data_IF_277057913193
#
_entry.id   IF_277057913193
#
_cell.length_a   1.000
_cell.length_b   1.000
_cell.length_c   1.000
_cell.angle_alpha   90.00
_cell.angle_beta   90.00
_cell.angle_gamma   90.00
#
_symmetry.space_group_name_H-M   'P 1'
#
loop_
_entity.id
_entity.type
_entity.pdbx_description
1 polymer ?
#
# COMPACT_ATOMS: atom_id res chain seq x y z
N UNK A 1 24.53 15.30 -7.02
CA UNK A 1 25.23 14.39 -7.57
C UNK A 1 24.29 13.76 -8.87
N UNK A 2 25.00 13.17 -9.83
CA UNK A 2 23.91 12.75 -10.55
C UNK A 2 24.12 10.94 -10.64
N UNK A 3 22.95 10.13 -11.43
CA UNK A 3 22.79 9.19 -11.22
C UNK A 3 23.67 8.57 -12.70
N UNK A 4 24.72 7.26 -13.40
CA UNK A 4 25.10 7.05 -14.13
C UNK A 4 24.40 5.96 -15.11
N UNK A 5 23.49 5.55 -15.00
CA UNK A 5 22.63 4.45 -15.26
C UNK A 5 23.36 3.38 -14.94
N UNK A 6 24.32 3.13 -14.28
CA UNK A 6 24.59 1.78 -13.19
C UNK A 6 24.03 1.49 -12.09
N UNK A 7 23.80 0.19 -11.47
CA UNK A 7 22.91 -0.44 -10.87
C UNK A 7 23.39 0.72 -9.63
N UNK A 8 21.78 1.00 -8.80
CA UNK A 8 21.91 2.12 -7.82
C UNK A 8 21.88 1.32 -5.84
N UNK A 9 22.89 1.19 -5.43
CA UNK A 9 22.58 0.38 -4.01
C UNK A 9 22.49 1.54 -3.12
N UNK A 10 21.66 1.06 -2.15
CA UNK A 10 21.01 1.65 -0.66
C UNK A 10 20.99 0.76 0.21
N UNK A 11 21.09 1.29 1.44
CA UNK A 11 21.58 0.16 2.37
C UNK A 11 21.33 0.80 3.67
N UNK A 12 20.57 0.67 4.63
CA UNK A 12 19.93 0.94 6.13
C UNK A 12 20.25 0.06 6.84
N UNK A 13 20.84 0.03 8.05
CA UNK A 13 21.30 -0.49 8.72
C UNK A 13 20.19 -0.63 10.05
N UNK A 14 19.90 -1.86 10.84
CA UNK A 14 18.94 -1.93 12.42
C UNK A 14 19.91 -1.24 13.26
N UNK A 15 19.13 -0.31 13.92
CA UNK A 15 19.92 -0.01 15.17
C UNK A 15 19.56 -1.34 16.25
N UNK A 16 18.50 -1.57 16.57
CA UNK A 16 18.08 -1.64 17.69
C UNK A 16 17.56 -3.09 17.40
N UNK A 17 17.96 -4.00 17.06
CA UNK A 17 17.11 -5.48 16.81
C UNK A 17 17.17 -6.27 18.58
N UNK A 18 15.94 -6.42 19.15
CA UNK A 18 15.80 -7.70 19.75
C UNK A 18 14.94 -8.95 19.08
N UNK A 19 15.49 -10.07 19.52
CA UNK A 19 14.79 -11.03 18.69
C UNK A 19 14.29 -11.87 20.28
N UNK A 20 14.23 -11.53 21.38
CA UNK A 20 13.88 -12.54 22.67
C UNK A 20 12.49 -12.67 22.71
N UNK A 21 11.60 -11.79 22.53
CA UNK A 21 10.51 -12.18 21.90
C UNK A 21 9.89 -13.14 21.43
N UNK A 22 10.66 -13.67 20.39
CA UNK A 22 10.10 -14.32 19.42
C UNK A 22 10.18 -15.76 19.69
N UNK A 23 11.35 -15.65 20.73
CA UNK A 23 12.12 -17.31 20.90
C UNK A 23 10.90 -18.16 21.81
N UNK A 24 10.40 -17.71 22.54
CA UNK A 24 9.05 -18.10 23.69
C UNK A 24 7.96 -18.62 23.01
N UNK A 25 7.89 -18.23 21.27
CA UNK A 25 6.62 -18.21 20.31
C UNK A 25 7.16 -18.93 18.86
N UNK A 26 8.91 -19.52 18.88
CA UNK A 26 8.93 -20.01 17.61
C UNK A 26 8.25 -21.17 17.06
N UNK A 27 7.82 -22.12 17.80
CA UNK A 27 6.58 -23.54 17.49
C UNK A 27 5.28 -22.99 17.34
N UNK A 28 4.82 -21.81 17.61
CA UNK A 28 3.51 -20.88 18.36
C UNK A 28 3.62 -20.10 16.79
N UNK A 29 2.73 -20.78 15.62
CA UNK A 29 2.44 -19.68 14.55
C UNK A 29 1.72 -19.01 15.06
N UNK A 30 1.43 -17.83 14.68
CA UNK A 30 0.81 -16.20 15.01
C UNK A 30 -0.40 -16.60 14.01
N UNK A 31 -1.52 -16.56 14.58
CA UNK A 31 -2.98 -16.59 13.71
C UNK A 31 -2.93 -15.65 12.53
N UNK A 32 -2.84 -15.50 11.30
CA UNK A 32 -2.70 -14.30 10.24
C UNK A 32 -1.76 -14.17 9.67
N UNK A 33 -0.31 -14.76 10.75
CA UNK A 33 0.46 -14.20 10.30
C UNK A 33 1.50 -15.48 9.09
N UNK A 34 2.77 -15.30 8.47
CA UNK A 34 3.39 -16.23 7.77
C UNK A 34 4.17 -17.23 8.45
N UNK A 35 3.88 -17.67 9.79
CA UNK A 35 4.31 -18.11 10.23
C UNK A 35 4.44 -19.74 10.13
N UNK A 36 3.32 -20.69 9.52
CA UNK A 36 3.08 -22.08 9.75
C UNK A 36 3.81 -21.97 7.80
N UNK A 37 3.28 -21.21 7.20
CA UNK A 37 3.17 -21.35 5.56
C UNK A 37 5.05 -21.36 5.40
N UNK A 38 5.42 -20.04 5.94
CA UNK A 38 7.16 -20.56 5.79
C UNK A 38 7.72 -21.24 6.57
N UNK A 39 7.01 -22.25 7.15
CA UNK A 39 7.91 -23.13 7.95
C UNK A 39 7.52 -24.24 6.85
N UNK A 40 6.44 -24.43 6.39
CA UNK A 40 6.19 -25.20 5.34
C UNK A 40 7.13 -25.24 4.51
N UNK A 41 6.95 -24.25 3.77
CA UNK A 41 7.68 -23.60 2.21
C UNK A 41 9.19 -23.84 2.69
N UNK A 42 9.95 -23.57 3.56
CA UNK A 42 10.98 -23.86 4.09
C UNK A 42 11.83 -24.88 4.89
N UNK A 43 11.13 -25.87 4.91
CA UNK A 43 10.92 -27.10 5.68
C UNK A 43 11.53 -26.82 6.88
N UNK A 44 10.96 -25.50 8.13
CA UNK A 44 11.29 -25.37 9.39
C UNK A 44 12.74 -24.29 9.38
N UNK A 45 13.54 -24.24 8.05
CA UNK A 45 14.72 -23.45 8.01
C UNK A 45 14.16 -21.83 7.98
N UNK A 46 13.23 -21.21 8.19
CA UNK A 46 13.14 -19.83 8.07
C UNK A 46 13.05 -19.19 9.28
N UNK A 47 13.45 -17.79 9.33
CA UNK A 47 13.70 -16.84 10.06
C UNK A 47 12.39 -16.58 10.63
N UNK A 48 11.69 -17.08 12.09
CA UNK A 48 10.99 -17.15 12.66
C UNK A 48 11.14 -15.68 13.49
N UNK A 49 12.41 -14.84 13.43
CA UNK A 49 12.32 -13.73 14.80
C UNK A 49 11.70 -12.69 13.60
N UNK A 50 11.46 -12.19 14.42
CA UNK A 50 10.49 -11.17 13.64
C UNK A 50 9.63 -11.29 11.94
N UNK A 51 9.42 -12.39 11.90
CA UNK A 51 8.86 -12.79 10.70
C UNK A 51 10.13 -12.56 9.40
N UNK A 52 11.08 -12.10 9.90
CA UNK A 52 13.05 -12.33 8.76
C UNK A 52 12.11 -12.29 7.83
N UNK A 53 12.05 -12.44 6.45
CA UNK A 53 11.94 -12.01 5.28
C UNK A 53 10.46 -11.67 4.91
N UNK A 54 9.83 -11.89 6.11
CA UNK A 54 8.02 -11.67 5.28
C UNK A 54 7.87 -10.49 6.53
N UNK A 55 8.75 -9.73 6.97
CA UNK A 55 8.20 -9.09 7.89
C UNK A 55 8.12 -7.56 7.01
N UNK A 56 7.11 -6.50 8.29
CA UNK A 56 7.03 -4.90 7.10
C UNK A 56 8.44 -4.51 7.29
N UNK A 57 9.56 -4.44 7.74
CA UNK A 57 11.13 -4.11 7.53
C UNK A 57 11.05 -4.29 6.06
N UNK A 58 11.15 -4.87 5.09
CA UNK A 58 10.89 -5.43 3.67
C UNK A 58 10.77 -3.85 2.62
N UNK A 59 9.87 -3.82 3.62
CA UNK A 59 9.32 -2.60 2.84
C UNK A 59 9.86 -1.02 2.87
N UNK A 60 10.99 -0.99 3.71
CA UNK A 60 12.10 0.02 3.63
C UNK A 60 12.75 -0.08 2.32
N UNK A 61 13.08 -0.85 1.55
CA UNK A 61 13.42 -0.86 0.19
C UNK A 61 13.08 -0.30 -0.99
N UNK A 62 11.74 -0.61 -0.87
CA UNK A 62 10.48 -0.36 -1.61
C UNK A 62 10.42 1.11 -1.58
N UNK A 63 10.38 1.80 -0.34
CA UNK A 63 10.67 3.69 0.05
C UNK A 63 11.66 4.31 -0.73
N UNK A 64 13.11 3.75 -0.57
CA UNK A 64 14.11 3.91 -1.22
C UNK A 64 14.11 3.52 -2.75
N UNK A 65 13.58 2.98 -3.07
CA UNK A 65 13.52 2.74 -4.40
C UNK A 65 12.30 4.07 -5.36
N UNK A 66 11.28 3.70 -4.42
CA UNK A 66 10.56 4.92 -4.95
C UNK A 66 10.67 6.33 -4.53
N UNK A 67 11.33 6.83 -3.74
CA UNK A 67 12.06 8.01 -3.63
C UNK A 67 12.87 8.24 -4.68
N UNK A 68 13.57 7.26 -5.25
CA UNK A 68 14.38 7.86 -6.43
C UNK A 68 13.44 7.77 -7.77
N UNK A 69 12.56 7.07 -8.07
CA UNK A 69 11.22 7.06 -8.78
C UNK A 69 10.47 8.38 -8.73
N UNK A 70 10.27 8.59 -7.61
CA UNK A 70 9.57 9.72 -7.51
C UNK A 70 10.17 11.50 -7.94
N UNK A 71 11.59 11.02 -7.67
CA UNK A 71 12.63 12.29 -8.10
C UNK A 71 12.15 12.35 -10.33
N UNK A 72 12.35 11.23 -10.76
CA UNK A 72 12.34 11.11 -12.26
C UNK A 72 10.66 11.15 -12.03
N UNK A 73 9.73 10.93 -11.78
CA UNK A 73 8.65 11.08 -12.37
C UNK A 73 8.04 12.95 -12.04
N UNK A 74 8.27 13.20 -11.05
CA UNK A 74 8.36 14.73 -11.09
C UNK A 74 8.88 15.38 -12.21
N UNK A 75 9.86 15.21 -12.78
CA UNK A 75 10.20 16.09 -14.40
C UNK A 75 9.17 15.76 -15.17
N UNK A 76 8.31 14.70 -14.97
CA UNK A 76 7.61 15.05 -15.94
C UNK A 76 6.01 15.30 -15.97
N UNK A 77 5.89 16.06 -14.37
CA UNK A 77 4.56 16.30 -13.60
C UNK A 77 3.65 15.49 -13.15
N UNK A 78 4.17 14.26 -13.55
CA UNK A 78 4.04 12.78 -12.82
C UNK A 78 3.82 13.35 -10.96
N UNK A 79 2.68 12.58 -10.36
CA UNK A 79 2.83 13.47 -9.01
C UNK A 79 1.58 11.84 -8.42
N UNK A 80 2.70 11.10 -7.78
CA UNK A 80 2.08 10.33 -6.93
C UNK A 80 1.72 10.59 -5.11
N UNK A 81 0.57 10.21 -4.43
CA UNK A 81 0.35 10.29 -3.17
C UNK A 81 -0.41 9.00 -2.77
N UNK A 82 -0.14 9.29 -1.65
CA UNK A 82 -1.29 8.27 -0.80
C UNK A 82 -2.00 8.91 0.58
N UNK A 83 -2.32 8.06 1.25
CA UNK A 83 -3.06 8.41 2.17
C UNK A 83 -4.74 7.61 2.96
N UNK A 84 -4.48 7.94 4.60
CA UNK A 84 -5.60 7.08 5.09
C UNK A 84 -7.06 7.48 4.86
N UNK A 85 -7.68 6.65 4.45
CA UNK A 85 -9.06 7.01 3.80
C UNK A 85 -9.79 6.47 4.90
N UNK A 86 -9.73 5.28 5.79
CA UNK A 86 -10.48 4.64 6.80
C UNK A 86 -9.39 3.99 7.39
N UNK A 87 -9.92 3.91 9.37
CA UNK A 87 -9.62 2.94 10.12
C UNK A 87 -10.42 2.63 10.76
N UNK A 88 -10.46 0.79 10.61
CA UNK A 88 -11.86 0.59 11.26
C UNK A 88 -13.09 0.50 11.02
N UNK A 89 -13.93 1.01 11.50
CA UNK A 89 -15.15 1.60 11.23
C UNK A 89 -15.51 2.97 10.87
N UNK A 90 -14.47 4.02 11.16
CA UNK A 90 -13.93 5.26 10.94
C UNK A 90 -13.49 5.65 9.60
N UNK A 91 -14.36 5.94 8.35
CA UNK A 91 -14.47 7.18 7.26
C UNK A 91 -14.23 7.88 7.04
N UNK A 92 -13.68 8.15 6.17
CA UNK A 92 -13.58 9.82 5.38
C UNK A 92 -14.52 9.97 4.12
N UNK A 93 -15.52 10.61 4.69
CA UNK A 93 -17.12 10.84 3.73
C UNK A 93 -16.40 12.53 2.95
N UNK A 94 -15.49 13.29 3.75
CA UNK A 94 -15.52 14.56 2.70
C UNK A 94 -14.53 13.92 1.81
N UNK A 95 -15.42 15.00 0.28
CA UNK A 95 -14.20 15.31 -0.91
C UNK A 95 -13.20 15.98 -0.77
N UNK A 96 -11.94 15.98 -0.52
CA UNK A 96 -10.67 17.29 -0.81
C UNK A 96 -10.27 17.20 -1.68
N UNK A 97 -9.93 18.17 -2.09
CA UNK A 97 -8.83 18.55 -3.81
C UNK A 97 -7.85 18.15 -3.26
N UNK A 98 -6.94 17.74 -4.72
CA UNK A 98 -5.94 17.08 -4.51
C UNK A 98 -4.83 18.39 -3.68
N UNK A 99 -5.12 19.44 -4.04
CA UNK A 99 -3.50 20.24 -3.12
C UNK A 99 -4.16 20.37 -1.81
N UNK A 100 -5.25 19.94 -1.34
CA UNK A 100 -5.64 19.68 0.29
C UNK A 100 -5.10 18.33 0.44
N UNK A 101 -5.00 17.31 -0.36
CA UNK A 101 -4.77 16.13 0.22
C UNK A 101 -3.37 16.15 0.10
N UNK A 102 -2.59 16.66 -0.53
CA UNK A 102 -1.36 16.85 -0.78
C UNK A 102 -0.69 17.60 0.92
N UNK A 103 -1.22 18.94 1.19
CA UNK A 103 -1.03 19.88 2.19
C UNK A 103 -1.04 19.02 3.34
N UNK A 104 -2.34 18.48 3.52
CA UNK A 104 -2.74 17.52 4.94
C UNK A 104 -2.28 16.18 5.48
N UNK A 105 -2.02 15.72 4.47
CA UNK A 105 -2.40 14.02 4.67
C UNK A 105 -0.61 13.27 5.89
N UNK A 106 0.23 14.19 5.61
CA UNK A 106 1.31 14.85 6.52
C UNK A 106 1.39 15.29 7.80
N UNK A 107 -0.04 16.00 8.07
CA UNK A 107 -0.18 16.89 9.42
C UNK A 107 -0.55 15.65 10.69
N UNK A 108 -1.05 14.70 10.19
CA UNK A 108 -1.96 14.05 11.49
C UNK A 108 -1.05 12.62 11.38
N UNK A 109 -1.25 11.97 12.42
CA UNK A 109 -0.39 11.04 12.89
C UNK A 109 -0.58 9.46 11.95
N UNK A 110 -1.91 9.48 11.84
CA UNK A 110 -3.19 8.38 11.21
C UNK A 110 -2.56 8.55 9.54
N UNK A 111 -1.84 9.94 9.20
CA UNK A 111 -2.27 9.92 7.86
C UNK A 111 -3.50 10.05 6.96
N UNK A 112 -4.52 10.73 7.65
CA UNK A 112 -5.64 10.79 6.54
C UNK A 112 -5.41 12.67 6.99
N UNK A 113 -5.89 12.97 5.40
CA UNK A 113 -5.79 14.49 5.26
C UNK A 113 -6.90 15.49 6.47
N UNK A 114 -8.22 14.83 6.47
CA UNK A 114 -9.34 15.53 7.13
C UNK A 114 -8.68 15.24 8.76
N UNK A 115 -8.64 16.54 9.33
CA UNK A 115 -8.35 15.98 10.37
C UNK A 115 -9.74 16.28 11.59
N UNK A 116 -10.42 16.12 11.17
CA UNK A 116 -11.60 15.68 12.03
C UNK A 116 -11.71 14.21 12.37
N UNK A 117 -11.52 13.89 10.94
CA UNK A 117 -11.75 12.09 11.30
C UNK A 117 -10.29 11.61 11.27
N UNK A 118 -9.61 12.05 11.01
CA UNK A 118 -8.22 11.74 11.85
C UNK A 118 -7.91 11.70 13.47
N UNK A 119 -8.66 12.43 13.81
CA UNK A 119 -8.79 12.36 15.43
C UNK A 119 -9.51 11.18 15.68
N UNK A 120 -10.80 10.94 14.72
CA UNK A 120 -11.72 9.78 15.42
C UNK A 120 -10.97 8.71 15.09
N UNK A 121 -10.21 8.63 14.18
CA UNK A 121 -9.43 7.01 13.82
C UNK A 121 -8.40 7.49 14.94
N UNK A 122 -7.56 8.21 15.15
CA UNK A 122 -6.83 7.93 16.63
C UNK A 122 -7.25 7.76 17.56
N UNK A 123 -8.23 7.92 17.93
CA UNK A 123 -9.38 7.21 18.81
C UNK A 123 -9.86 5.75 19.03
N UNK A 124 -10.16 5.52 17.81
CA UNK A 124 -9.92 4.27 17.57
C UNK A 124 -9.43 3.31 17.70
N UNK A 125 -8.00 3.55 16.82
CA UNK A 125 -6.43 3.27 17.09
C UNK A 125 -5.88 2.98 18.74
N UNK A 126 -6.41 3.96 19.61
CA UNK A 126 -6.38 3.78 21.08
C UNK A 126 -7.01 3.26 21.46
N UNK A 127 -7.93 3.06 21.36
CA UNK A 127 -9.52 2.23 22.14
C UNK A 127 -8.83 0.45 21.67
N UNK A 128 -8.82 0.46 20.35
CA UNK A 128 -8.25 -1.17 20.00
C UNK A 128 -7.22 -1.68 20.64
N UNK A 129 -6.25 -0.31 20.93
CA UNK A 129 -5.01 -0.98 21.92
C UNK A 129 -5.51 -1.15 23.36
N UNK A 130 -6.37 -0.40 23.85
CA UNK A 130 -6.51 -0.34 25.47
C UNK A 130 -6.94 -2.10 25.66
N UNK A 131 -8.06 -2.44 24.62
CA UNK A 131 -8.47 -3.68 24.27
C UNK A 131 -7.91 -5.08 24.04
N UNK A 132 -6.28 -4.57 23.84
CA UNK A 132 -5.63 -5.69 23.58
C UNK A 132 -5.51 -6.25 22.01
N UNK A 133 -6.64 -5.62 21.33
CA UNK A 133 -6.50 -5.79 19.88
C UNK A 133 -6.02 -4.79 18.87
N UNK A 134 -6.51 -4.72 17.20
CA UNK A 134 -5.92 -4.24 16.42
C UNK A 134 -7.21 -3.59 15.23
N UNK A 135 -6.72 -2.88 14.32
CA UNK A 135 -7.29 -2.31 12.92
C UNK A 135 -6.66 -2.20 11.90
N UNK A 136 -7.57 -2.69 11.25
CA UNK A 136 -7.29 -2.62 9.59
C UNK A 136 -7.77 -1.37 9.18
N UNK A 137 -7.84 -1.11 7.47
CA UNK A 137 -8.07 0.39 7.33
C UNK A 137 -7.87 0.33 6.04
N UNK A 138 -8.11 1.65 5.03
CA UNK A 138 -8.08 0.96 3.54
C UNK A 138 -7.28 2.85 3.46
N UNK A 139 -6.24 2.75 2.49
CA UNK A 139 -5.19 3.37 1.63
C UNK A 139 -5.79 4.02 0.44
N UNK A 140 -5.61 5.26 0.11
CA UNK A 140 -6.16 5.34 -1.08
C UNK A 140 -4.95 6.25 -1.92
N UNK A 141 -4.79 6.01 -2.97
CA UNK A 141 -3.13 6.60 -3.77
C UNK A 141 -3.86 6.84 -5.30
N UNK A 142 -3.11 8.22 -5.50
CA UNK A 142 -3.35 8.91 -6.15
C UNK A 142 -2.57 9.13 -7.32
N UNK A 143 -2.44 9.06 -8.13
CA UNK A 143 -1.40 9.20 -9.47
C UNK A 143 -2.37 10.40 -10.87
N UNK A 144 -1.74 11.56 -10.75
CA UNK A 144 -1.53 12.69 -11.12
C UNK A 144 -1.29 12.92 -12.14
N UNK A 145 -1.14 13.42 -13.41
CA UNK A 145 -0.91 13.86 -14.43
C UNK A 145 0.08 13.27 -15.50
N UNK A 146 -0.01 11.50 -14.82
CA UNK A 146 0.23 10.30 -15.80
C UNK A 146 -0.51 10.50 -17.40
N UNK A 147 0.14 10.83 -18.36
CA UNK A 147 0.28 10.63 -19.57
C UNK A 147 -1.10 9.90 -20.10
N UNK A 148 -1.90 9.71 -20.88
CA UNK A 148 -2.64 8.88 -21.68
C UNK A 148 -2.16 7.54 -22.45
N UNK A 149 -2.11 6.47 -22.69
CA UNK A 149 -1.43 5.62 -23.06
C UNK A 149 -0.08 4.85 -22.49
N UNK A 150 0.19 5.15 -21.14
CA UNK A 150 0.71 4.21 -20.45
C UNK A 150 0.32 3.03 -20.05
N UNK A 151 1.30 1.86 -19.99
CA UNK A 151 0.94 0.75 -20.04
C UNK A 151 1.05 -0.25 -21.34
N UNK A 152 1.05 -1.79 -20.64
CA UNK A 152 1.50 -2.14 -21.96
C UNK A 152 -0.37 -3.86 -21.85
N UNK A 153 -0.73 -3.82 -22.56
CA UNK A 153 -1.70 -4.90 -23.12
C UNK A 153 -0.85 -6.65 -23.82
N UNK A 154 -1.01 -7.65 -23.01
CA UNK A 154 -2.15 -7.97 -21.67
C UNK A 154 -1.18 -7.90 -20.31
N UNK A 155 0.35 -8.97 -20.31
CA UNK A 155 0.52 -9.25 -19.29
C UNK A 155 1.35 -8.48 -18.80
N UNK A 156 1.46 -6.86 -18.96
CA UNK A 156 1.86 -6.00 -18.24
C UNK A 156 1.33 -5.16 -18.28
N UNK A 157 -0.62 -5.44 -18.35
CA UNK A 157 -1.29 -4.03 -17.94
C UNK A 157 -1.19 -3.37 -16.75
N UNK A 158 -1.16 -2.05 -16.71
CA UNK A 158 -0.91 -0.85 -16.22
C UNK A 158 -1.69 -1.41 -14.69
N UNK A 159 -2.99 -1.65 -14.52
CA UNK A 159 -3.64 -1.58 -13.67
C UNK A 159 -3.17 -2.94 -13.00
N UNK A 160 -3.48 -4.30 -13.80
CA UNK A 160 -2.66 -5.53 -13.35
C UNK A 160 -1.37 -5.18 -12.46
N UNK A 161 0.12 -4.51 -12.97
CA UNK A 161 1.04 -4.03 -12.54
C UNK A 161 1.15 -3.96 -11.11
N UNK A 162 -0.08 -2.36 -10.59
CA UNK A 162 -0.12 -1.76 -10.05
C UNK A 162 -0.59 -2.47 -8.67
N UNK A 163 -1.60 -3.67 -9.59
CA UNK A 163 -2.32 -4.15 -8.39
C UNK A 163 -1.41 -5.36 -8.23
N UNK A 164 -0.35 -5.78 -8.77
CA UNK A 164 0.51 -6.66 -8.11
C UNK A 164 1.46 -5.82 -7.05
N UNK A 165 1.90 -5.09 -7.32
CA UNK A 165 3.25 -4.53 -6.56
C UNK A 165 2.29 -3.70 -5.05
N UNK A 166 0.89 -3.57 -4.95
CA UNK A 166 0.39 -2.78 -4.49
C UNK A 166 -0.50 -4.53 -3.24
N UNK A 167 -0.35 -5.99 -3.96
CA UNK A 167 -0.72 -6.40 -2.91
C UNK A 167 0.65 -7.14 -2.66
N UNK A 168 1.67 -7.09 -2.73
CA UNK A 168 3.11 -7.11 -2.12
C UNK A 168 3.54 -6.08 -0.76
N UNK A 169 3.01 -5.70 -0.36
CA UNK A 169 2.71 -4.52 0.42
C UNK A 169 2.23 -5.72 1.53
N UNK A 170 2.90 -5.79 2.75
CA UNK A 170 2.33 -6.48 3.82
C UNK A 170 1.47 -6.07 4.62
N UNK A 171 0.62 -6.85 4.83
CA UNK A 171 -0.95 -6.91 5.37
C UNK A 171 -1.82 -6.34 3.96
N UNK A 172 -1.74 -6.19 3.10
CA UNK A 172 -2.98 -6.08 1.60
C UNK A 172 -3.55 -7.81 1.70
N UNK A 173 -4.95 -6.91 1.64
CA UNK A 173 -5.73 -8.31 1.11
C UNK A 173 -6.89 -7.92 0.02
N UNK A 174 -6.72 -6.22 -0.39
CA UNK A 174 -7.66 -6.60 -1.57
C UNK A 174 -7.20 -5.23 -2.29
N UNK A 175 -7.49 -4.86 -3.60
CA UNK A 175 -6.82 -3.80 -4.55
C UNK A 175 -7.96 -3.38 -5.05
N UNK A 176 -8.05 -2.64 -5.48
CA UNK A 176 -9.82 -1.72 -6.30
C UNK A 176 -9.50 -0.37 -6.84
N UNK A 177 -9.81 -0.07 -8.05
CA UNK A 177 -9.46 0.70 -8.95
C UNK A 177 -10.94 1.77 -9.31
N UNK A 178 -10.48 3.23 -9.22
CA UNK A 178 -11.70 4.09 -9.61
C UNK A 178 -13.74 3.65 -8.20
N UNK A 179 -14.54 3.29 -8.96
CA UNK A 179 -15.36 3.04 -8.41
C UNK A 179 -15.28 1.58 -7.34
N UNK A 180 -13.95 0.92 -7.90
CA UNK A 180 -14.17 -0.34 -7.56
C UNK A 180 -14.84 -1.31 -7.44
N UNK A 181 -15.24 -2.12 -6.14
CA UNK A 181 -16.03 -3.35 -6.04
C UNK A 181 -17.64 -2.56 -6.45
N UNK A 182 -17.86 -1.38 -6.26
CA UNK A 182 -19.45 -0.85 -6.82
C UNK A 182 -19.60 -1.07 -8.27
N UNK A 183 -18.75 -0.85 -8.91
CA UNK A 183 -18.96 -1.45 -9.99
C UNK A 183 -19.57 -2.03 -10.80
N UNK A 184 -19.46 -3.35 -9.88
CA UNK A 184 -20.35 -4.71 -10.06
C UNK A 184 -21.98 -4.37 -9.89
N UNK A 185 -22.56 -3.41 -9.32
CA UNK A 185 -23.51 -3.38 -9.28
C UNK A 185 -24.17 -1.74 -10.10
N UNK A 186 -23.35 -1.44 -10.78
CA UNK A 186 -23.78 -0.44 -11.94
C UNK A 186 -23.84 -1.05 -13.54
N UNK A 187 -24.94 -0.14 -13.86
CA UNK A 187 -25.40 -0.04 -15.18
C UNK A 187 -23.90 0.44 -15.98
N UNK A 188 -23.90 -0.05 -17.16
CA UNK A 188 -22.88 0.49 -18.38
C UNK A 188 -23.60 2.06 -18.40
N UNK A 189 -24.35 2.74 -18.68
CA UNK A 189 -24.64 4.43 -18.37
C UNK A 189 -24.26 4.48 -17.40
N UNK A 190 -24.31 4.31 -16.16
CA UNK A 190 -23.67 4.85 -14.89
C UNK A 190 -22.36 4.80 -15.18
N UNK A 191 -21.70 3.51 -15.10
CA UNK A 191 -20.29 3.14 -14.92
C UNK A 191 -19.41 3.96 -16.06
N UNK A 192 -19.78 4.49 -17.20
CA UNK A 192 -19.04 4.90 -18.77
C UNK A 192 -18.47 6.05 -18.18
N UNK A 193 -17.30 6.18 -18.27
CA UNK A 193 -16.56 7.61 -18.12
C UNK A 193 -16.69 8.74 -19.59
N UNK A 194 -18.01 9.21 -19.95
CA UNK A 194 -17.90 10.06 -21.00
C UNK A 194 -16.66 10.87 -21.10
N UNK A 195 -16.34 11.19 -22.06
CA UNK A 195 -15.22 12.23 -22.50
C UNK A 195 -15.59 13.35 -23.48
N UNK A 196 -15.31 14.98 -23.37
CA UNK A 196 -14.99 16.20 -23.47
C UNK A 196 -13.82 16.48 -23.89
N UNK A 197 -13.79 17.97 -25.06
CA UNK A 197 -12.69 18.56 -25.01
C UNK A 197 -12.78 19.62 -24.40
N UNK A 198 -12.08 19.83 -23.23
CA UNK A 198 -11.65 20.98 -22.63
C UNK A 198 -10.31 21.72 -22.55
N UNK A 199 -10.65 23.00 -23.31
CA UNK A 199 -9.20 23.52 -23.44
C UNK A 199 -7.59 23.06 -24.41
N UNK A 200 -9.00 22.20 -25.57
CA UNK A 200 -7.86 21.37 -26.33
C UNK A 200 -7.20 20.04 -25.92
N UNK A 201 -7.87 19.95 -24.59
CA UNK A 201 -7.64 17.93 -24.47
C UNK A 201 -8.94 17.16 -23.96
N UNK A 202 -8.56 16.16 -24.29
CA UNK A 202 -9.33 15.02 -23.96
C UNK A 202 -9.65 15.05 -22.65
N UNK A 203 -10.47 15.02 -22.11
CA UNK A 203 -11.06 14.74 -20.44
C UNK A 203 -12.18 13.73 -20.53
N UNK A 204 -12.49 13.43 -19.44
CA UNK A 204 -13.50 13.13 -18.84
C UNK A 204 -14.44 13.54 -17.72
N UNK A 205 -15.79 13.00 -18.27
CA UNK A 205 -16.66 13.96 -16.86
C UNK A 205 -16.60 13.12 -15.94
N UNK A 206 -16.17 12.23 -15.61
CA UNK A 206 -16.29 11.62 -14.54
C UNK A 206 -15.03 10.24 -14.23
N UNK A 207 -14.85 9.68 -13.14
CA UNK A 207 -13.25 8.84 -13.16
C UNK A 207 -13.92 7.38 -12.67
N UNK A 208 -14.73 6.80 -13.19
CA UNK A 208 -15.46 5.20 -12.74
C UNK A 208 -14.39 4.65 -13.13
N UNK A 209 -13.77 4.45 -13.74
CA UNK A 209 -12.65 3.51 -14.22
C UNK A 209 -11.74 3.83 -13.60
N UNK A 210 -10.94 5.07 -12.23
CA UNK A 210 -9.69 5.31 -11.62
C UNK A 210 -9.07 5.48 -12.80
N UNK A 211 -8.31 5.67 -13.68
CA UNK A 211 -7.66 6.30 -14.48
C UNK A 211 -6.92 5.24 -15.61
N UNK A 212 -7.32 4.26 -15.31
CA UNK A 212 -6.46 3.14 -16.18
C UNK A 212 -8.13 2.27 -16.83
N UNK A 213 -7.31 2.06 -18.58
CA UNK A 213 -8.56 1.38 -19.33
C UNK A 213 -8.10 0.01 -20.10
N UNK A 214 -8.31 -1.29 -19.79
CA UNK A 214 -7.57 -2.23 -21.00
C UNK A 214 -5.95 -1.87 -20.51
N UNK A 215 -6.06 -2.11 -19.51
CA UNK A 215 -4.33 -1.62 -19.07
C UNK A 215 -3.38 -0.72 -19.56
N UNK A 216 -4.47 0.55 -19.86
CA UNK A 216 -3.32 1.76 -20.14
C UNK A 216 -4.10 2.81 -19.36
N UNK A 217 -3.07 3.75 -19.32
CA UNK A 217 -3.97 5.12 -18.68
C UNK A 217 -4.54 5.62 -20.02
N UNK A 218 -5.67 6.54 -18.89
CA UNK A 218 -6.66 7.03 -19.71
C UNK A 218 -6.51 8.86 -19.77
N UNK A 219 -5.59 8.67 -18.80
CA UNK A 219 -4.55 10.34 -19.02
C UNK A 219 -5.78 10.84 -17.43
N UNK A 220 -6.81 10.33 -17.19
CA UNK A 220 -7.27 10.58 -15.63
C UNK A 220 -6.35 10.34 -14.88
N UNK A 221 -6.68 10.79 -13.43
CA UNK A 221 -5.90 10.85 -12.05
C UNK A 221 -6.25 9.05 -12.00
N UNK A 222 -5.04 8.29 -11.82
CA UNK A 222 -5.24 6.76 -11.53
C UNK A 222 -5.59 6.82 -10.16
N UNK A 223 -6.70 6.41 -9.74
CA UNK A 223 -7.37 6.45 -8.41
C UNK A 223 -7.30 4.80 -7.98
N UNK A 224 -6.24 4.19 -6.83
CA UNK A 224 -6.54 2.75 -6.41
C UNK A 224 -6.62 2.91 -4.83
N UNK A 225 -7.49 2.05 -4.38
CA UNK A 225 -7.73 1.92 -2.90
C UNK A 225 -7.15 0.44 -2.71
N UNK A 226 -6.11 0.21 -1.38
CA UNK A 226 -6.33 -0.73 -1.06
C UNK A 226 -6.43 -1.18 0.22
N UNK A 227 -6.72 -2.36 0.68
CA UNK A 227 -7.37 -3.36 2.10
C UNK A 227 -6.38 -3.69 2.91
N UNK A 228 -5.71 -2.85 3.85
CA UNK A 228 -5.13 -3.42 5.19
C UNK A 228 -6.06 -3.86 5.88
N UNK A 229 -5.20 -5.32 6.13
CA UNK A 229 -6.03 -6.16 7.51
C UNK A 229 -5.76 -5.62 8.70
N UNK A 230 -6.04 -6.23 9.76
CA UNK A 230 -5.76 -5.98 11.12
C UNK A 230 -4.54 -6.43 11.14
N UNK A 231 -3.43 -5.80 12.14
CA UNK A 231 -2.43 -6.30 12.81
C UNK A 231 -2.57 -7.84 13.39
N UNK A 232 -1.53 -8.62 13.01
CA UNK A 232 -2.29 -10.02 13.81
C UNK A 232 -1.94 -10.31 15.11
N UNK A 233 -0.57 -9.80 15.17
CA UNK A 233 0.25 -9.47 16.46
C UNK A 233 -0.58 -8.70 17.51
N UNK A 234 -1.44 -9.51 18.45
CA UNK A 234 -2.21 -8.73 19.54
C UNK A 234 -2.19 -9.28 20.69
N UNK A 235 -2.58 -8.33 21.63
CA UNK A 235 -2.45 -8.90 23.69
C UNK A 235 -3.69 -9.90 23.74
N UNK A 236 -4.79 -9.97 23.44
CA UNK A 236 -5.41 -11.23 23.11
C UNK A 236 -5.17 -12.65 22.99
N UNK A 237 -5.70 -13.50 23.74
CA UNK A 237 -5.22 -14.54 23.56
C UNK A 237 -6.00 -14.91 22.23
N UNK A 238 -5.16 -15.97 21.46
CA UNK A 238 -5.59 -16.46 20.50
C UNK A 238 -5.51 -18.09 20.75
N UNK A 239 -6.28 -18.92 19.49
CA UNK A 239 -5.77 -20.01 19.90
C UNK A 239 -5.44 -20.52 18.43
N UNK A 240 -3.94 -21.69 18.79
CA UNK A 240 -3.30 -22.09 17.62
C UNK A 240 -2.62 -23.29 17.81
N UNK A 241 -1.66 -24.12 17.47
CA UNK A 241 -1.19 -25.15 17.10
C UNK A 241 0.01 -25.25 17.84
N UNK A 242 0.63 -26.03 18.57
CA UNK A 242 2.39 -26.29 18.64
C UNK A 242 2.64 -26.87 17.76
N UNK A 243 3.62 -26.65 16.74
CA UNK A 243 3.99 -27.67 15.69
C UNK A 243 4.80 -28.22 16.19
N UNK A 244 5.78 -28.17 17.05
CA UNK A 244 6.86 -29.52 17.47
C UNK A 244 6.20 -30.49 18.74
N UNK A 245 4.97 -30.14 19.61
CA UNK A 245 4.45 -31.17 19.76
C UNK A 245 3.06 -31.82 19.22
N UNK A 246 2.75 -31.15 18.04
CA UNK A 246 1.86 -31.49 17.07
C UNK A 246 0.29 -31.61 17.65
N UNK A 247 -0.08 -30.39 18.75
CA UNK A 247 -1.19 -30.27 19.58
C UNK A 247 -1.61 -28.71 19.47
N UNK A 248 -3.04 -29.08 19.23
CA UNK A 248 -3.89 -27.40 20.12
C UNK A 248 -3.06 -26.86 20.94
N UNK A 249 -3.10 -25.28 20.85
CA UNK A 249 -1.83 -24.53 21.90
C UNK A 249 -3.08 -22.93 22.09
N UNK A 250 -2.45 -22.19 22.55
CA UNK A 250 -2.95 -21.02 22.76
C UNK A 250 -1.43 -20.17 22.52
N UNK A 251 -2.09 -18.70 22.09
CA UNK A 251 -0.42 -17.85 21.95
C UNK A 251 -1.14 -16.31 22.56
N UNK A 252 -0.60 -15.59 23.15
CA UNK A 252 -0.58 -14.20 23.73
C UNK A 252 0.45 -13.78 22.94
N UNK A 253 0.57 -12.80 22.31
CA UNK A 253 1.68 -12.04 21.67
C UNK A 253 2.29 -10.74 22.31
N UNK A 254 3.27 -10.88 23.33
CA UNK A 254 3.40 -9.86 23.96
C UNK A 254 4.41 -8.81 23.11
N UNK A 255 4.74 -7.88 24.11
CA UNK A 255 5.73 -6.72 22.87
C UNK A 255 4.73 -5.38 22.54
N UNK A 256 5.73 -4.45 21.80
CA UNK A 256 5.20 -3.00 21.20
C UNK A 256 4.59 -3.80 20.09
N UNK A 257 3.89 -4.11 19.67
CA UNK A 257 3.36 -4.51 18.24
C UNK A 257 2.04 -3.09 17.85
N UNK A 258 2.25 -2.74 16.95
CA UNK A 258 1.53 -1.46 15.96
C UNK A 258 -0.29 -1.88 16.21
N UNK A 259 -1.14 -1.49 16.98
CA UNK A 259 -2.55 -1.86 16.84
C UNK A 259 -3.29 -1.37 15.54
N UNK A 260 -2.21 -0.44 14.40
CA UNK A 260 -3.04 -0.16 13.16
C UNK A 260 -1.66 0.20 12.50
N UNK A 261 -1.43 -0.83 11.49
CA UNK A 261 -0.34 -0.69 10.22
C UNK A 261 -0.52 0.40 9.32
N UNK A 262 -1.85 0.64 9.33
CA UNK A 262 -2.31 1.76 7.96
C UNK A 262 -1.61 2.87 7.68
N UNK A 263 -1.57 3.86 8.95
CA UNK A 263 -0.79 4.74 8.51
C UNK A 263 0.53 5.20 7.75
N UNK A 264 1.84 3.46 8.63
CA UNK A 264 2.85 3.38 8.33
C UNK A 264 3.10 2.53 6.98
N UNK A 265 1.76 1.96 6.36
CA UNK A 265 1.88 1.51 4.48
C UNK A 265 1.57 2.35 4.20
N UNK A 266 0.69 3.58 4.11
CA UNK A 266 0.69 5.05 3.05
C UNK A 266 2.02 5.19 2.35
N UNK A 267 2.88 5.64 2.59
CA UNK A 267 4.53 5.65 2.37
C UNK A 267 4.92 4.64 1.15
N UNK A 268 4.49 3.07 1.93
CA UNK A 268 4.95 1.96 1.17
C UNK A 268 3.79 2.39 0.03
N UNK A 269 2.76 2.66 -0.26
CA UNK A 269 1.98 2.35 -1.53
C UNK A 269 2.36 3.14 -2.03
N UNK A 270 2.45 4.46 -1.50
CA UNK A 270 2.92 5.54 -2.68
C UNK A 270 3.94 4.92 -3.55
N UNK A 271 5.57 4.95 -2.26
CA UNK A 271 6.65 4.35 -3.45
C UNK A 271 6.20 3.18 -4.19
N UNK A 272 5.45 2.19 -4.20
CA UNK A 272 5.66 0.88 -5.13
C UNK A 272 4.58 1.62 -6.12
N UNK A 273 3.42 2.06 -6.14
CA UNK A 273 3.06 2.45 -7.24
C UNK A 273 4.13 3.95 -8.20
N UNK A 274 4.81 4.63 -7.53
CA UNK A 274 5.63 5.26 -8.25
C UNK A 274 6.94 4.55 -8.58
N UNK A 275 6.94 2.98 -8.10
CA UNK A 275 8.31 2.66 -8.74
C UNK A 275 7.86 2.18 -10.21
N UNK A 276 6.07 1.16 -9.63
CA UNK A 276 5.57 0.90 -11.26
C UNK A 276 5.29 1.81 -12.37
N UNK A 277 5.12 3.24 -12.36
CA UNK A 277 4.89 4.17 -13.37
C UNK A 277 5.93 4.42 -13.55
N UNK A 278 7.38 4.54 -13.15
CA UNK A 278 8.76 4.82 -13.66
C UNK A 278 8.66 4.15 -14.57
N UNK A 279 9.03 2.51 -14.62
CA UNK A 279 9.02 1.78 -15.50
C UNK A 279 8.27 1.38 -16.24
N UNK A 280 6.51 1.65 -16.06
CA UNK A 280 6.15 1.78 -17.37
C UNK A 280 6.45 2.93 -18.56
N UNK A 281 6.63 4.53 -18.02
CA UNK A 281 6.97 5.67 -18.70
C UNK A 281 8.40 5.19 -19.36
N UNK A 282 9.31 4.30 -18.58
CA UNK A 282 10.43 4.07 -19.36
C UNK A 282 10.50 3.32 -20.42
N UNK A 283 10.13 2.22 -20.55
CA UNK A 283 9.39 1.22 -21.34
C UNK A 283 8.88 1.57 -22.74
N UNK A 284 7.36 2.83 -22.05
CA UNK A 284 7.37 3.52 -23.40
C UNK A 284 7.29 4.62 -24.08
N UNK A 285 9.04 4.81 -23.76
CA UNK A 285 9.75 5.44 -24.02
C UNK A 285 9.33 7.29 -23.66
N UNK A 286 8.41 7.23 -23.06
CA UNK A 286 8.03 9.14 -22.30
C UNK A 286 9.09 9.39 -21.49
N UNK A 287 9.52 8.72 -20.35
CA UNK A 287 10.99 9.05 -19.92
C UNK A 287 12.41 8.36 -20.64
N UNK A 288 12.83 9.33 -21.58
CA UNK A 288 14.52 9.25 -22.04
C UNK A 288 15.35 8.50 -21.03
N UNK A 289 16.47 7.79 -21.56
CA UNK A 289 17.42 7.06 -20.61
C UNK A 289 18.53 8.57 -20.21
N UNK A 290 18.62 9.08 -20.67
CA UNK A 290 19.08 10.62 -20.49
C UNK A 290 18.07 11.64 -19.87
N UNK A 291 18.10 12.13 -18.80
CA UNK A 291 17.10 13.50 -18.58
C UNK A 291 18.15 14.65 -18.57
N UNK A 292 17.45 15.82 -19.57
CA UNK A 292 18.73 16.85 -19.57
C UNK A 292 18.12 17.97 -18.57
#
# INVERSE_FOLDING_TARGET
GFTTGAPIAMIVANKEADSSDYEAIKDLPRPGHTDYPARVKYGGFNDYRGGGRFSGRVTVALIMAGALAKKILITFNVNVMAYTKAIGKVKMDQALSYGEIRNQRYKTSVRCPDSVCAKAMEEAIINARKDGDSLGGIIECLALGVPAGVGEPLFDALDADIAKVLMLVPAVKGVEFGTGFAAAELKGSENNDAYQIKNGKVVALTNNAGGVLGGLSSGMPIVARVAIKPTSSIAKEQRTVNLSQMKNAKIKVGGRHDPCVVPKAVPVVEAVVTITLADHMIRAGIIPKVLE
#
